data_IF_579907678350
#
_entry.id   IF_579907678350
#
_cell.length_a   1.000
_cell.length_b   1.000
_cell.length_c   1.000
_cell.angle_alpha   90.00
_cell.angle_beta   90.00
_cell.angle_gamma   90.00
#
_symmetry.space_group_name_H-M   'P 1'
#
loop_
_entity.id
_entity.type
_entity.pdbx_description
1 polymer ?
#
# COMPACT_ATOMS: atom_id res chain seq x y z
N UNK A 1 1.41 -8.49 -20.46
CA UNK A 1 1.10 -9.48 -19.26
C UNK A 1 0.44 -7.99 -18.18
N UNK A 2 -0.42 -8.47 -17.56
CA UNK A 2 -1.05 -7.69 -16.48
C UNK A 2 -0.81 -8.68 -15.20
N UNK A 3 0.01 -7.76 -13.76
CA UNK A 3 0.26 -8.61 -12.76
C UNK A 3 -0.72 -8.01 -11.70
N UNK A 4 -1.28 -8.83 -10.95
CA UNK A 4 -1.83 -8.69 -9.45
C UNK A 4 -0.77 -8.82 -8.02
N UNK A 5 -0.47 -7.73 -7.67
CA UNK A 5 0.30 -7.37 -6.58
C UNK A 5 -0.71 -7.49 -5.20
N UNK A 6 -0.67 -8.84 -4.23
CA UNK A 6 -1.73 -8.87 -3.67
C UNK A 6 -1.17 -8.86 -2.12
N UNK A 7 -1.41 -7.89 -1.03
CA UNK A 7 -1.33 -8.26 0.29
C UNK A 7 -1.06 -6.67 0.87
N UNK A 8 0.15 -6.92 1.61
CA UNK A 8 0.44 -5.58 2.73
C UNK A 8 0.86 -4.10 1.86
N UNK A 9 0.16 -3.48 2.65
CA UNK A 9 0.73 -2.29 2.35
C UNK A 9 1.03 -1.23 3.57
N UNK A 10 1.97 -0.28 3.68
CA UNK A 10 2.66 0.45 4.65
C UNK A 10 2.17 2.02 4.19
N UNK A 11 2.16 3.13 5.16
CA UNK A 11 2.84 4.15 4.97
C UNK A 11 3.39 4.35 5.95
N UNK A 12 4.80 5.10 5.64
CA UNK A 12 6.06 4.76 6.47
C UNK A 12 6.32 6.83 6.74
N UNK A 13 6.05 6.69 8.15
CA UNK A 13 5.76 7.56 8.61
C UNK A 13 6.95 8.13 9.28
N UNK A 14 7.85 9.06 9.02
CA UNK A 14 9.09 9.84 9.43
C UNK A 14 8.89 10.75 10.31
N UNK A 15 8.92 10.54 11.29
CA UNK A 15 8.33 11.27 12.69
C UNK A 15 8.94 12.41 12.85
N UNK A 16 10.33 12.70 12.76
CA UNK A 16 11.02 14.29 12.54
C UNK A 16 11.17 14.70 11.56
N UNK A 17 10.93 14.48 10.41
CA UNK A 17 10.66 15.08 9.13
C UNK A 17 9.18 15.44 8.93
N UNK A 18 8.04 15.06 9.48
CA UNK A 18 6.66 15.34 9.22
C UNK A 18 5.92 14.67 7.83
N UNK A 19 7.09 13.70 7.19
CA UNK A 19 6.79 13.12 6.04
C UNK A 19 5.95 11.75 6.10
N UNK A 20 5.29 11.62 4.77
CA UNK A 20 4.95 10.02 4.91
C UNK A 20 4.87 9.84 3.38
N UNK A 21 5.24 8.09 3.07
CA UNK A 21 5.49 7.92 2.11
C UNK A 21 4.40 6.49 1.57
N UNK A 22 4.23 5.93 0.61
CA UNK A 22 3.68 4.93 0.47
C UNK A 22 4.66 4.00 1.04
N UNK A 23 4.70 2.59 1.40
CA UNK A 23 5.35 1.59 1.45
C UNK A 23 4.59 0.14 1.28
N UNK A 24 5.36 -0.57 1.79
CA UNK A 24 4.88 -2.06 1.92
C UNK A 24 5.60 -2.98 0.49
N UNK A 25 5.88 -3.91 1.09
CA UNK A 25 6.83 -4.68 -0.29
C UNK A 25 5.73 -5.29 -2.13
N UNK A 26 4.16 -5.42 -1.18
CA UNK A 26 3.23 -5.62 -2.22
C UNK A 26 3.11 -4.17 -2.96
N UNK A 27 2.78 -3.17 -2.43
CA UNK A 27 2.82 -2.18 -3.21
C UNK A 27 3.91 -1.69 -4.21
N UNK A 28 5.11 -1.92 -3.40
CA UNK A 28 6.72 -1.46 -4.12
C UNK A 28 6.47 -2.33 -5.33
N UNK A 29 6.17 -3.65 -5.19
CA UNK A 29 6.23 -4.42 -6.55
C UNK A 29 5.41 -3.63 -7.64
N UNK A 30 4.35 -3.59 -7.68
CA UNK A 30 3.14 -2.76 -8.39
C UNK A 30 3.68 -1.84 -9.24
N UNK A 31 4.44 -0.77 -8.09
CA UNK A 31 4.69 0.29 -8.72
C UNK A 31 5.95 0.41 -9.60
N UNK A 32 7.22 -0.76 -9.72
CA UNK A 32 8.30 -1.03 -9.82
C UNK A 32 8.01 -1.43 -11.05
N UNK A 33 6.74 -2.32 -11.39
CA UNK A 33 6.22 -3.06 -12.40
C UNK A 33 5.86 -1.77 -13.68
N UNK A 34 5.49 -0.89 -12.99
CA UNK A 34 4.72 0.45 -14.02
C UNK A 34 6.18 1.12 -14.51
N UNK A 35 6.62 1.40 -13.46
CA UNK A 35 8.22 2.06 -13.70
C UNK A 35 8.80 1.00 -14.77
N UNK A 36 9.16 -0.17 -14.85
CA UNK A 36 9.40 -1.03 -16.35
C UNK A 36 8.95 -1.19 -17.65
N UNK A 37 7.38 -0.20 -17.07
CA UNK A 37 6.73 -0.28 -18.48
C UNK A 37 5.94 -1.91 -19.08
N UNK A 38 5.15 -2.36 -17.32
CA UNK A 38 4.79 -3.52 -17.45
C UNK A 38 2.77 -2.83 -16.75
N UNK A 39 2.24 -3.35 -16.58
CA UNK A 39 0.95 -3.24 -16.22
C UNK A 39 0.70 -4.16 -14.61
N UNK A 40 0.31 -3.05 -13.82
CA UNK A 40 0.13 -4.18 -12.51
C UNK A 40 -1.36 -3.32 -12.10
N UNK A 41 -1.79 -4.34 -11.09
CA UNK A 41 -2.86 -3.80 -10.15
C UNK A 41 -2.18 -3.96 -8.91
N UNK A 42 -3.21 -3.43 -7.58
CA UNK A 42 -2.97 -3.88 -5.87
C UNK A 42 -4.34 -4.10 -5.40
N UNK A 43 -4.32 -5.39 -4.62
CA UNK A 43 -5.55 -5.72 -4.28
C UNK A 43 -4.76 -5.89 -2.72
N UNK A 44 -5.61 -4.76 -2.17
CA UNK A 44 -5.70 -5.11 -0.77
C UNK A 44 -6.23 -4.19 0.09
N UNK A 45 -6.43 -4.01 1.24
CA UNK A 45 -7.33 -3.12 2.32
C UNK A 45 -6.58 -1.45 2.97
N UNK A 46 -7.56 -0.64 2.86
CA UNK A 46 -7.18 0.92 3.45
C UNK A 46 -8.14 1.16 4.52
N UNK A 47 -7.74 2.02 5.20
CA UNK A 47 -8.26 2.59 6.02
C UNK A 47 -9.25 4.10 5.10
N UNK A 48 -10.09 4.20 5.95
CA UNK A 48 -11.03 5.72 5.85
C UNK A 48 -9.68 7.18 6.35
N UNK A 49 -8.73 6.67 6.81
CA UNK A 49 -8.18 8.30 7.43
C UNK A 49 -7.20 8.46 6.30
N UNK A 50 -6.17 9.56 6.69
CA UNK A 50 -5.77 10.24 5.55
C UNK A 50 -4.68 9.81 4.87
N UNK A 51 -3.88 8.67 5.37
CA UNK A 51 -2.89 7.57 4.54
C UNK A 51 -3.47 7.11 4.06
N UNK A 52 -4.66 5.92 4.09
CA UNK A 52 -5.45 5.59 2.78
C UNK A 52 -5.98 6.49 2.10
N UNK A 53 -6.36 7.71 1.95
CA UNK A 53 -6.75 8.24 0.88
C UNK A 53 -5.39 8.87 0.11
N UNK A 54 -3.99 8.90 1.32
CA UNK A 54 -3.07 9.44 0.25
C UNK A 54 -2.43 8.23 -0.63
N UNK A 55 -2.26 6.68 -0.16
CA UNK A 55 -1.85 5.97 -0.87
C UNK A 55 -2.68 5.45 -1.75
N UNK A 56 -3.92 5.43 -1.91
CA UNK A 56 -5.08 5.55 -3.15
C UNK A 56 -4.68 6.23 -3.74
N UNK A 57 -4.68 7.82 -3.68
CA UNK A 57 -3.77 8.92 -4.99
C UNK A 57 -2.66 8.38 -5.32
N UNK A 58 -1.85 8.30 -4.62
CA UNK A 58 -0.63 8.02 -5.18
C UNK A 58 -0.22 6.54 -5.99
N UNK A 59 -1.14 5.68 -5.39
CA UNK A 59 -0.86 4.69 -6.57
C UNK A 59 -1.83 5.06 -8.01
N UNK A 60 -2.83 5.28 -7.65
CA UNK A 60 -3.70 6.23 -9.16
C UNK A 60 -2.68 6.40 -10.16
N UNK A 61 -2.02 7.81 -9.31
CA UNK A 61 -1.64 8.82 -10.10
C UNK A 61 -0.10 8.06 -10.99
N UNK A 62 0.49 6.64 -10.08
CA UNK A 62 1.78 6.23 -10.79
C UNK A 62 1.27 5.04 -11.83
N UNK A 63 0.02 5.06 -12.20
CA UNK A 63 -0.83 4.12 -13.34
C UNK A 63 -0.90 2.60 -12.78
N UNK A 64 -1.05 2.51 -11.91
CA UNK A 64 -1.63 1.30 -10.84
C UNK A 64 -2.94 0.92 -10.46
N UNK A 65 -3.58 0.27 -11.51
CA UNK A 65 -5.02 -0.65 -11.24
C UNK A 65 -5.42 -0.78 -10.06
N UNK A 66 -6.19 0.08 -8.93
CA UNK A 66 -6.77 0.30 -7.81
C UNK A 66 -7.99 -0.42 -8.20
N UNK A 67 -8.79 -0.84 -8.77
CA UNK A 67 -10.28 -1.10 -9.04
C UNK A 67 -10.52 -2.09 -7.91
N UNK A 68 -9.69 -2.86 -7.16
CA UNK A 68 -10.17 -4.11 -6.16
C UNK A 68 -9.17 -3.77 -4.74
N UNK A 69 -8.79 -2.58 -4.69
CA UNK A 69 -8.03 -1.29 -3.83
C UNK A 69 -9.73 -1.03 -2.79
N UNK A 70 -10.02 -1.68 -1.74
CA UNK A 70 -10.81 -1.45 -0.93
C UNK A 70 -10.82 -1.08 -0.07
N UNK A 71 -11.72 0.04 0.89
CA UNK A 71 -11.63 1.34 1.70
C UNK A 71 -12.75 0.20 3.01
N UNK A 72 -11.90 0.32 4.00
CA UNK A 72 -12.56 -0.27 5.00
C UNK A 72 -12.64 0.59 6.15
N UNK A 73 -13.50 0.49 7.01
CA UNK A 73 -13.47 1.69 8.27
C UNK A 73 -12.39 1.46 9.39
N UNK A 74 -11.63 2.37 9.72
CA UNK A 74 -10.27 2.35 10.47
C UNK A 74 -9.04 2.75 9.84
N UNK A 75 -8.00 2.17 10.77
CA UNK A 75 -6.90 3.03 10.17
C UNK A 75 -6.63 2.27 8.93
N UNK A 76 -5.87 2.72 8.23
CA UNK A 76 -4.81 2.32 7.30
C UNK A 76 -3.38 1.50 7.87
N UNK A 77 -2.54 0.96 7.66
CA UNK A 77 -1.19 0.11 7.80
C UNK A 77 -0.35 1.46 7.54
N UNK A 78 0.69 1.58 8.70
CA UNK A 78 1.72 2.55 9.24
C UNK A 78 3.00 1.91 9.49
N UNK A 79 4.31 2.35 9.30
CA UNK A 79 5.12 2.12 10.11
C UNK A 79 6.14 3.52 10.47
N UNK A 80 6.49 3.34 11.79
CA UNK A 80 7.06 4.91 11.82
C UNK A 80 8.58 4.68 12.02
N UNK A 81 9.36 5.77 11.44
CA UNK A 81 10.38 5.14 11.21
C UNK A 81 10.95 7.22 11.68
N UNK A 82 12.04 6.68 12.30
CA UNK A 82 13.29 8.20 12.59
C UNK A 82 14.71 7.50 12.32
N UNK A 83 14.83 8.54 11.72
CA UNK A 83 16.61 8.43 11.38
C UNK A 83 17.98 8.67 12.46
N UNK A 84 19.17 7.47 12.38
CA UNK A 84 19.66 7.93 13.30
C UNK A 84 21.56 7.90 12.48
N UNK A 85 21.83 8.87 12.14
CA UNK A 85 23.22 9.21 11.62
C UNK A 85 22.93 8.56 10.10
N UNK A 86 21.82 9.76 9.62
CA UNK A 86 20.87 9.02 8.30
C UNK A 86 20.77 7.06 8.21
N UNK A 87 20.87 6.51 8.98
CA UNK A 87 19.65 5.01 9.23
C UNK A 87 18.96 4.89 9.41
N UNK A 88 18.12 4.40 9.15
CA UNK A 88 16.71 3.75 9.81
C UNK A 88 16.61 3.29 10.24
N UNK A 89 15.59 3.47 11.51
CA UNK A 89 15.04 2.86 12.80
C UNK A 89 13.67 2.69 12.99
N UNK A 90 13.23 1.64 12.13
CA UNK A 90 12.12 1.12 12.07
C UNK A 90 11.36 1.21 14.18
N UNK A 91 9.98 2.06 14.02
CA UNK A 91 9.75 1.98 15.35
C UNK A 91 8.45 1.23 15.31
N UNK A 92 7.06 1.74 15.74
CA UNK A 92 5.78 1.24 15.97
C UNK A 92 5.32 0.67 14.47
N UNK A 93 4.56 -0.25 14.34
CA UNK A 93 4.16 -0.74 13.32
C UNK A 93 2.86 -1.35 13.25
N UNK A 94 1.79 -0.57 12.88
CA UNK A 94 0.02 -1.19 13.09
C UNK A 94 -0.20 -1.51 11.85
N UNK A 95 -0.81 -2.60 11.54
CA UNK A 95 -1.19 -3.40 10.71
C UNK A 95 -2.51 -2.58 10.27
N UNK A 96 -3.41 -2.06 10.99
CA UNK A 96 -4.56 -1.26 10.79
C UNK A 96 -5.36 -2.30 9.91
N UNK A 97 -6.65 -2.09 9.28
CA UNK A 97 -7.38 -2.58 8.40
C UNK A 97 -7.25 -4.06 7.60
N UNK A 98 -5.41 -3.89 7.44
CA UNK A 98 -4.67 -5.39 6.65
C UNK A 98 -5.23 -6.59 7.67
N UNK A 99 -5.07 -6.17 8.66
CA UNK A 99 -5.01 -7.24 10.21
C UNK A 99 -6.10 -8.26 9.72
N UNK A 100 -7.29 -8.16 8.77
CA UNK A 100 -8.68 -8.60 8.96
C UNK A 100 -8.29 -9.01 7.23
N UNK A 101 -7.55 -8.84 6.23
CA UNK A 101 -7.46 -9.08 5.03
C UNK A 101 -7.89 -10.31 4.47
N UNK A 102 -8.87 -10.32 3.40
CA UNK A 102 -9.30 -11.23 2.90
C UNK A 102 -9.91 -10.80 1.31
N UNK A 103 -9.47 -11.98 0.46
CA UNK A 103 -9.96 -12.05 -0.91
C UNK A 103 -11.54 -12.44 -0.87
N UNK A 104 -12.38 -11.74 -1.40
CA UNK A 104 -13.53 -11.90 -1.93
C UNK A 104 -13.98 -12.72 -3.47
N UNK A 105 -14.30 -13.70 -4.02
CA UNK A 105 -14.96 -14.13 -4.75
C UNK A 105 -14.61 -13.36 -6.40
N UNK A 106 -14.79 -12.21 -6.08
CA UNK A 106 -14.36 -11.61 -7.65
C UNK A 106 -13.12 -10.99 -7.23
N UNK A 107 -12.58 -10.47 -5.86
CA UNK A 107 -11.16 -9.78 -6.54
C UNK A 107 -10.52 -11.63 -6.62
N UNK A 108 -10.78 -12.83 -6.53
CA UNK A 108 -10.14 -13.65 -6.92
C UNK A 108 -10.24 -14.00 -8.66
N UNK A 109 -11.65 -13.88 -8.90
CA UNK A 109 -11.67 -13.83 -10.12
C UNK A 109 -10.63 -12.93 -11.16
N UNK A 110 -10.55 -11.44 -10.42
CA UNK A 110 -9.98 -10.30 -11.26
C UNK A 110 -8.30 -11.18 -10.90
N UNK A 111 -7.99 -11.64 -10.18
CA UNK A 111 -6.71 -12.06 -10.11
C UNK A 111 -6.30 -13.17 -11.34
N UNK A 112 -7.08 -14.04 -11.57
CA UNK A 112 -7.01 -15.08 -12.35
C UNK A 112 -6.99 -14.79 -13.66
N UNK A 113 -7.39 -13.50 -14.01
CA UNK A 113 -7.51 -13.31 -15.29
C UNK A 113 -6.43 -13.61 -16.31
#
# INVERSE_FOLDING_TARGET
>A
MKIAAVGDNSTDVYLEQGETYPGGNTVNVAVNLIRLGGEAAYVGFIGTDEYGAKLKKALAAKGVDISHLSTKPGTSPYTEITLDNGNRVFGKYDEGVMEHFYLTEEDKQFICQ
#
